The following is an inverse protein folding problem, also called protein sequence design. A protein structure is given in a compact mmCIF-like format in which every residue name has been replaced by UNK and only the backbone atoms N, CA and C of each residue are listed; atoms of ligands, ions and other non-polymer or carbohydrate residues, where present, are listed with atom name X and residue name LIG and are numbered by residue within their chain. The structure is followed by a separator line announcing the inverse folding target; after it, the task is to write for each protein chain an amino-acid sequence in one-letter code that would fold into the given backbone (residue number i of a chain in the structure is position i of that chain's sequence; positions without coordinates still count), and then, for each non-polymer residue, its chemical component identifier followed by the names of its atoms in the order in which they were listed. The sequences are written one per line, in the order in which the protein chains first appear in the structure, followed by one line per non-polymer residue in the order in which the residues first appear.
data_IF_147656278743
#
_entry.id   IF_147656278743
#
_cell.length_a   1.000
_cell.length_b   1.000
_cell.length_c   1.000
_cell.angle_alpha   90.00
_cell.angle_beta   90.00
_cell.angle_gamma   90.00
#
_symmetry.space_group_name_H-M   'P 1'
#
loop_
_entity.id
_entity.type
_entity.pdbx_description
1 polymer ?
#
# COMPACT_ATOMS: atom_id res chain seq x y z
N UNK A 1 12.44 -22.98 6.95
CA UNK A 1 11.15 -21.75 7.40
C UNK A 1 10.58 -21.50 5.89
N UNK A 2 9.67 -21.40 5.81
CA UNK A 2 9.16 -20.66 4.75
C UNK A 2 9.37 -18.70 4.27
N UNK A 3 8.72 -18.46 3.46
CA UNK A 3 8.98 -17.19 3.44
C UNK A 3 7.75 -16.41 3.02
N UNK A 4 7.32 -15.43 3.63
CA UNK A 4 6.40 -14.14 3.22
C UNK A 4 6.74 -13.49 2.25
N UNK A 5 5.95 -13.61 0.67
CA UNK A 5 6.72 -11.96 0.19
C UNK A 5 5.30 -11.36 0.05
N UNK A 6 5.71 -10.18 0.34
CA UNK A 6 4.72 -8.83 -0.07
C UNK A 6 4.90 -8.88 -1.47
N UNK A 7 3.83 -9.08 -2.44
CA UNK A 7 4.10 -8.71 -3.78
C UNK A 7 3.11 -7.50 -4.28
N UNK A 8 3.88 -5.82 -4.47
CA UNK A 8 2.95 -4.61 -5.26
C UNK A 8 2.97 -5.59 -6.53
N UNK A 9 1.40 -5.36 -6.65
CA UNK A 9 0.87 -4.70 -8.01
C UNK A 9 0.04 -3.49 -8.73
N UNK A 10 -0.26 -4.03 -9.75
CA UNK A 10 -0.13 -2.75 -11.09
C UNK A 10 -1.18 -1.67 -10.10
N UNK A 11 -0.66 -0.44 -10.26
CA UNK A 11 -2.15 0.78 -10.39
C UNK A 11 -2.71 1.41 -11.57
N UNK A 12 -3.76 0.52 -12.30
CA UNK A 12 -4.55 1.45 -13.48
C UNK A 12 -3.70 0.65 -14.37
N UNK A 13 -2.36 0.16 -14.31
CA UNK A 13 -1.67 -0.30 -15.68
C UNK A 13 -1.22 -1.60 -15.40
N UNK A 14 -1.58 -2.89 -16.06
CA UNK A 14 -0.73 -3.96 -16.25
C UNK A 14 0.69 -4.17 -16.59
N UNK A 15 1.22 -3.48 -17.18
CA UNK A 15 2.56 -3.23 -17.44
C UNK A 15 3.82 -2.61 -16.33
N UNK A 16 3.27 -2.46 -15.42
CA UNK A 16 4.11 -2.20 -14.05
C UNK A 16 4.12 -3.36 -13.14
N UNK A 17 3.78 -4.61 -13.84
CA UNK A 17 3.39 -5.69 -13.37
C UNK A 17 5.50 -6.29 -13.29
N UNK A 18 5.75 -6.24 -12.18
CA UNK A 18 7.17 -6.79 -12.64
C UNK A 18 7.36 -8.15 -12.46
N UNK A 19 8.20 -8.78 -13.54
CA UNK A 19 9.01 -10.12 -13.82
C UNK A 19 9.07 -10.79 -12.68
N UNK A 20 9.62 -10.43 -11.63
CA UNK A 20 10.03 -11.02 -10.84
C UNK A 20 8.72 -11.00 -9.40
N UNK A 21 7.70 -10.02 -9.67
CA UNK A 21 6.20 -10.58 -9.21
C UNK A 21 5.73 -12.03 -9.54
N UNK A 22 5.51 -11.70 -11.28
CA UNK A 22 4.54 -12.61 -11.50
C UNK A 22 5.85 -13.98 -11.16
N UNK A 23 6.81 -14.05 -11.30
CA UNK A 23 7.63 -15.22 -11.51
C UNK A 23 7.25 -16.03 -9.30
N UNK A 24 7.13 -14.88 -8.37
CA UNK A 24 6.72 -15.43 -7.34
C UNK A 24 5.43 -15.72 -6.95
N UNK A 25 4.78 -14.97 -7.55
CA UNK A 25 3.39 -15.35 -7.75
C UNK A 25 2.95 -16.92 -8.15
N UNK A 26 3.85 -17.53 -9.08
CA UNK A 26 3.83 -18.64 -9.72
C UNK A 26 3.92 -19.63 -8.86
N UNK A 27 5.43 -18.88 -7.93
CA UNK A 27 5.89 -20.13 -7.18
C UNK A 27 5.85 -20.27 -5.78
N UNK A 28 4.80 -19.71 -5.48
CA UNK A 28 4.39 -19.31 -3.90
C UNK A 28 3.25 -20.69 -4.02
N UNK A 29 3.41 -21.16 -2.53
CA UNK A 29 2.44 -22.75 -2.20
C UNK A 29 0.89 -22.16 -2.15
N UNK A 30 0.72 -20.60 -1.97
CA UNK A 30 -0.78 -20.03 -1.73
C UNK A 30 -0.78 -18.18 -1.99
N UNK A 31 -1.57 -17.65 -2.64
CA UNK A 31 -1.66 -16.06 -2.50
C UNK A 31 -3.02 -15.83 -1.99
N UNK A 32 -2.30 -15.33 -0.79
CA UNK A 32 -3.23 -13.99 -0.42
C UNK A 32 -3.40 -12.75 -0.62
N UNK A 33 -5.03 -12.41 -0.65
CA UNK A 33 -5.39 -11.13 -1.97
C UNK A 33 -6.50 -10.80 -1.02
N UNK A 34 -7.05 -9.72 -1.07
CA UNK A 34 -7.69 -8.62 -0.25
C UNK A 34 -9.12 -8.80 -0.92
N UNK A 35 -9.57 -8.86 -1.93
CA UNK A 35 -10.67 -9.39 -3.07
C UNK A 35 -9.80 -10.40 -3.60
N UNK A 36 -10.42 -11.65 -3.65
CA UNK A 36 -10.06 -12.56 -4.73
C UNK A 36 -10.99 -12.54 -6.00
N UNK A 37 -11.78 -11.51 -6.60
CA UNK A 37 -12.31 -11.46 -7.61
C UNK A 37 -11.06 -10.58 -8.09
N UNK A 38 -11.27 -9.27 -7.93
CA UNK A 38 -10.19 -8.28 -8.53
C UNK A 38 -8.58 -9.05 -8.92
N UNK A 39 -7.90 -9.94 -7.60
CA UNK A 39 -6.75 -10.71 -7.99
C UNK A 39 -6.91 -11.89 -9.10
N UNK A 40 -8.53 -12.17 -9.05
CA UNK A 40 -8.00 -13.46 -10.17
C UNK A 40 -8.22 -12.80 -11.68
N UNK A 41 -8.61 -11.65 -11.71
CA UNK A 41 -8.32 -11.14 -12.78
C UNK A 41 -6.82 -10.83 -13.50
N UNK A 42 -6.09 -10.16 -11.96
CA UNK A 42 -4.80 -9.72 -12.33
C UNK A 42 -3.58 -11.67 -12.98
N UNK A 43 -4.36 -12.40 -11.89
CA UNK A 43 -3.79 -13.90 -11.72
C UNK A 43 -4.12 -14.35 -13.79
N UNK A 44 -5.15 -14.27 -14.34
CA UNK A 44 -5.73 -14.90 -15.26
C UNK A 44 -4.65 -14.05 -16.15
N UNK A 45 -4.53 -12.73 -16.17
CA UNK A 45 -4.23 -11.84 -17.26
C UNK A 45 -2.66 -12.22 -17.37
N UNK A 46 -1.83 -12.74 -16.53
CA UNK A 46 -0.10 -13.04 -16.14
C UNK A 46 -0.27 -14.63 -16.62
N UNK A 47 -0.95 -15.21 -16.65
CA UNK A 47 -1.54 -16.51 -16.76
C UNK A 47 -0.61 -17.35 -15.35
N UNK A 48 -0.99 -17.19 -14.33
CA UNK A 48 -0.41 -17.20 -13.18
C UNK A 48 -2.07 -18.51 -12.49
N UNK A 49 -1.28 -19.59 -12.17
CA UNK A 49 -2.50 -20.85 -11.69
C UNK A 49 -1.78 -21.03 -10.19
N UNK A 50 -2.25 -20.28 -9.57
CA UNK A 50 -2.31 -20.53 -8.33
C UNK A 50 -3.39 -20.29 -6.68
N UNK A 51 -3.13 -20.93 -6.20
CA UNK A 51 -4.64 -20.75 -5.23
C UNK A 51 -4.91 -19.52 -4.88
N UNK A 52 -5.57 -18.77 -4.63
CA UNK A 52 -6.34 -17.50 -3.83
C UNK A 52 -7.04 -17.56 -2.59
N UNK A 53 -6.43 -16.95 -2.00
CA UNK A 53 -7.06 -16.77 -0.37
C UNK A 53 -7.49 -15.67 -0.09
N UNK A 54 -8.35 -15.44 0.15
CA UNK A 54 -8.91 -13.84 0.94
C UNK A 54 -8.53 -13.72 2.28
N UNK A 55 -7.82 -12.43 2.47
CA UNK A 55 -6.64 -12.17 3.57
C UNK A 55 -7.56 -10.86 3.78
N UNK A 56 -8.29 -9.77 4.42
CA UNK A 56 -8.93 -8.94 4.29
C UNK A 56 -8.64 -8.20 5.85
N UNK A 57 -9.35 -6.82 5.66
CA UNK A 57 -9.30 -6.17 7.23
C UNK A 57 -10.18 -6.89 8.25
N UNK A 58 -11.32 -7.65 8.16
CA UNK A 58 -11.81 -8.15 8.67
C UNK A 58 -11.51 -9.58 8.96
N UNK A 59 -11.01 -10.02 8.46
CA UNK A 59 -10.15 -11.59 8.72
C UNK A 59 -9.17 -11.68 8.94
N UNK A 60 -8.17 -10.70 9.11
CA UNK A 60 -6.90 -10.49 9.17
C UNK A 60 -6.09 -11.31 10.40
N UNK A 61 -6.60 -10.72 11.62
CA UNK A 61 -6.62 -11.33 12.57
C UNK A 61 -7.06 -12.44 12.74
N UNK A 62 -8.06 -13.18 12.39
CA UNK A 62 -8.43 -14.46 12.68
C UNK A 62 -7.78 -15.65 11.80
N UNK A 63 -7.33 -14.96 10.71
CA UNK A 63 -6.29 -15.95 9.71
C UNK A 63 -4.50 -15.92 10.22
N UNK A 64 -4.35 -14.72 10.15
CA UNK A 64 -3.02 -14.49 10.77
C UNK A 64 -2.00 -16.03 10.92
N UNK A 65 -2.61 -16.50 12.29
CA UNK A 65 -1.94 -17.33 13.21
C UNK A 65 -2.08 -19.04 12.20
N UNK A 66 -2.80 -19.17 11.68
CA UNK A 66 -3.25 -20.33 10.92
C UNK A 66 -2.00 -20.29 9.93
N UNK A 67 -1.85 -18.91 9.00
CA UNK A 67 -0.98 -18.60 7.92
C UNK A 67 0.51 -18.60 8.82
N UNK A 68 0.61 -18.04 9.55
CA UNK A 68 2.40 -18.23 10.19
C UNK A 68 2.37 -19.67 10.57
N UNK A 69 1.78 -20.46 11.05
CA UNK A 69 2.14 -22.07 11.57
C UNK A 69 2.30 -22.52 10.03
N UNK A 70 1.69 -22.30 8.81
CA UNK A 70 1.85 -22.74 7.39
C UNK A 70 3.61 -22.19 6.81
N UNK A 71 3.82 -21.04 7.53
CA UNK A 71 5.25 -20.42 7.00
C UNK A 71 6.08 -20.92 7.79
N UNK A 72 5.80 -21.29 9.15
CA UNK A 72 6.76 -22.16 10.41
C UNK A 72 7.17 -23.80 9.64
N UNK A 73 5.83 -24.56 8.76
CA UNK A 73 5.99 -25.17 8.15
C UNK A 73 6.58 -25.49 6.87
N UNK A 74 7.34 -24.47 6.51
CA UNK A 74 8.22 -24.41 5.62
C UNK A 74 7.56 -23.85 4.34
N UNK A 75 5.81 -23.38 4.13
CA UNK A 75 5.21 -23.10 3.27
C UNK A 75 5.65 -21.33 2.27
N UNK A 76 5.79 -21.22 1.14
CA UNK A 76 6.12 -20.30 0.82
C UNK A 76 4.81 -19.26 0.72
N UNK A 77 4.54 -18.15 1.35
CA UNK A 77 3.35 -17.52 0.71
C UNK A 77 3.46 -15.88 0.00
N UNK A 78 2.60 -15.88 -0.99
CA UNK A 78 2.55 -14.53 -1.16
C UNK A 78 1.54 -13.62 -0.80
N UNK A 79 1.55 -12.50 -0.18
CA UNK A 79 0.47 -11.62 -0.09
C UNK A 79 0.39 -10.43 -1.06
N UNK A 80 -1.05 -9.92 -1.82
CA UNK A 80 -1.08 -9.39 -2.52
C UNK A 80 -2.41 -8.47 -2.39
N UNK A 81 -2.32 -7.00 -2.68
CA UNK A 81 -3.76 -6.22 -2.45
C UNK A 81 -4.42 -5.82 -3.62
N UNK A 82 -5.13 -5.18 -3.63
CA UNK A 82 -5.79 -4.86 -4.87
C UNK A 82 -5.40 -3.83 -6.32
N UNK A 83 -4.65 -2.77 -5.55
CA UNK A 83 -3.32 -2.04 -5.95
C UNK A 83 -2.28 -1.61 -4.95
N UNK A 84 -1.07 -1.91 -5.95
CA UNK A 84 0.31 -0.96 -4.90
C UNK A 84 0.78 -2.38 -4.21
N UNK A 85 1.23 -1.85 -2.98
CA UNK A 85 2.20 -2.36 -1.86
C UNK A 85 1.24 -2.68 -0.93
N UNK A 86 1.01 -4.01 -0.63
CA UNK A 86 0.72 -4.27 0.19
C UNK A 86 0.90 -4.18 1.85
N UNK A 87 0.18 -3.60 2.45
CA UNK A 87 0.39 -2.66 3.92
C UNK A 87 0.56 -1.38 3.80
N UNK A 88 0.29 -1.03 2.93
CA UNK A 88 0.68 0.89 2.45
C UNK A 88 -1.14 1.09 2.09
N UNK A 89 -1.39 1.33 3.37
CA UNK A 89 -3.03 1.83 3.38
C UNK A 89 -4.21 0.65 2.98
N UNK A 90 -3.23 -0.70 3.46
CA UNK A 90 -3.92 -1.64 2.72
C UNK A 90 -4.03 -2.88 3.63
N UNK A 91 -4.39 -4.00 3.94
CA UNK A 91 -3.90 -5.49 4.92
C UNK A 91 -2.91 -5.09 4.66
N UNK A 92 -2.34 -6.25 5.79
CA UNK A 92 -0.89 -6.71 5.16
C UNK A 92 0.05 -6.27 6.27
N UNK A 93 -0.33 -5.16 7.20
CA UNK A 93 0.99 -4.90 8.21
C UNK A 93 0.81 -5.67 9.13
N UNK A 94 -0.41 -6.49 9.68
CA UNK A 94 -1.05 -7.49 11.01
C UNK A 94 0.52 -8.37 10.30
N UNK A 95 -0.18 -9.30 9.11
CA UNK A 95 0.51 -10.03 9.43
C UNK A 95 2.08 -10.65 9.21
N UNK A 96 2.64 -9.53 8.39
CA UNK A 96 4.26 -9.06 8.27
C UNK A 96 4.57 -8.57 9.43
N UNK A 97 4.18 -8.11 10.82
CA UNK A 97 4.55 -8.08 11.86
C UNK A 97 4.75 -9.64 12.59
N UNK A 98 3.47 -10.17 12.73
CA UNK A 98 3.07 -11.53 13.12
C UNK A 98 4.24 -12.68 12.54
N UNK A 99 4.41 -12.39 11.45
CA UNK A 99 5.29 -13.28 10.62
C UNK A 99 7.05 -13.17 11.54
N UNK A 100 7.36 -11.63 11.68
CA UNK A 100 8.54 -11.33 11.67
C UNK A 100 9.05 -11.56 12.95
N UNK A 101 8.01 -11.46 13.97
CA UNK A 101 8.06 -12.17 15.32
C UNK A 101 8.11 -13.74 15.48
N UNK A 102 7.85 -14.10 14.72
CA UNK A 102 7.73 -15.57 14.62
C UNK A 102 9.56 -15.91 13.86
N UNK A 103 9.82 -14.77 13.78
CA UNK A 103 11.12 -15.18 12.79
C UNK A 103 10.99 -15.75 11.55
N UNK A 104 10.04 -15.38 10.72
CA UNK A 104 9.61 -15.98 9.59
C UNK A 104 10.39 -14.84 8.46
N UNK A 105 10.96 -15.42 7.37
CA UNK A 105 11.78 -14.07 6.47
C UNK A 105 10.45 -13.47 5.77
N UNK A 106 10.23 -12.25 6.00
CA UNK A 106 9.05 -11.26 5.61
C UNK A 106 9.99 -10.92 4.51
N UNK A 107 9.51 -10.56 3.12
CA UNK A 107 10.05 -10.43 1.59
C UNK A 107 9.39 -9.34 1.07
N UNK A 108 9.45 -8.19 1.20
CA UNK A 108 8.85 -6.96 0.06
C UNK A 108 9.59 -6.83 -1.27
N UNK A 109 8.97 -7.20 -2.24
CA UNK A 109 9.41 -6.78 -3.71
C UNK A 109 9.28 -5.66 -4.12
N UNK A 110 10.34 -5.13 -4.41
CA UNK A 110 10.16 -3.59 -5.28
C UNK A 110 9.03 -3.20 -5.89
N UNK A 111 8.40 -2.58 -6.25
CA UNK A 111 6.98 -2.86 -7.45
C UNK A 111 6.29 -1.48 -7.43
N UNK A 112 5.01 -1.16 -7.81
CA UNK A 112 4.22 -0.65 -8.30
C UNK A 112 3.29 0.31 -6.67
N UNK A 113 3.81 1.65 -6.78
CA UNK A 113 3.26 2.27 -5.67
C UNK A 113 2.63 3.71 -6.28
N UNK A 114 1.27 4.15 -5.78
CA UNK A 114 1.13 5.55 -6.08
C UNK A 114 1.92 6.66 -6.05
N UNK A 115 2.08 6.67 -4.49
CA UNK A 115 2.80 7.81 -3.89
C UNK A 115 4.26 8.31 -4.39
N UNK A 116 4.96 7.62 -4.86
CA UNK A 116 6.25 7.50 -5.33
C UNK A 116 6.46 8.49 -6.98
N UNK A 117 5.45 8.11 -7.89
CA UNK A 117 5.45 8.47 -9.10
C UNK A 117 4.46 10.17 -8.71
N UNK A 118 3.39 9.68 -8.10
CA UNK A 118 3.02 11.45 -7.56
C UNK A 118 3.83 12.41 -6.94
N UNK A 119 4.62 12.33 -6.01
CA UNK A 119 5.56 13.09 -5.25
C UNK A 119 6.63 13.63 -6.88
N UNK A 120 7.20 12.66 -7.33
CA UNK A 120 7.97 12.32 -8.20
C UNK A 120 7.75 13.57 -9.71
N UNK A 121 6.45 13.21 -9.99
CA UNK A 121 5.66 14.22 -10.61
C UNK A 121 4.96 15.31 -10.72
N UNK A 122 4.84 15.55 -9.47
CA UNK A 122 4.50 17.00 -8.62
C UNK A 122 5.24 18.12 -8.75
N UNK A 123 6.77 18.24 -8.73
CA UNK A 123 7.63 19.26 -8.75
C UNK A 123 7.67 19.71 -7.72
N UNK A 124 7.15 19.48 -6.14
CA UNK A 124 7.25 19.43 -4.98
C UNK A 124 8.74 18.79 -4.17
N UNK A 125 8.88 19.40 -3.45
CA UNK A 125 10.35 18.97 -2.80
C UNK A 125 10.09 17.68 -2.72
N UNK A 126 10.74 16.41 -2.64
CA UNK A 126 10.74 14.62 -2.27
C UNK A 126 11.75 14.15 -1.95
N UNK A 127 13.07 14.74 -1.81
CA UNK A 127 13.78 14.87 -0.65
C UNK A 127 13.60 14.32 0.96
N UNK A 128 12.62 14.96 1.56
CA UNK A 128 11.77 14.21 2.70
C UNK A 128 10.16 14.91 2.63
N UNK A 129 9.42 13.55 2.82
CA UNK A 129 8.22 13.87 2.84
C UNK A 129 7.81 13.19 3.52
N UNK A 130 6.79 13.16 4.09
CA UNK A 130 4.92 12.25 4.95
C UNK A 130 4.42 12.04 4.09
N UNK A 131 3.96 10.59 4.26
CA UNK A 131 3.28 9.64 3.37
C UNK A 131 1.78 9.93 4.74
N UNK A 132 0.59 10.20 4.85
CA UNK A 132 0.22 10.34 5.81
C UNK A 132 -1.32 9.63 5.17
N UNK A 133 -1.63 8.61 4.13
CA UNK A 133 -2.76 8.48 3.73
C UNK A 133 -3.78 8.72 3.43
N UNK A 134 -4.99 8.12 3.79
CA UNK A 134 -6.40 8.31 3.85
C UNK A 134 -6.84 9.33 5.30
N UNK A 135 -6.82 10.44 5.12
CA UNK A 135 -7.33 11.30 6.07
C UNK A 135 -8.69 10.41 6.35
N UNK A 136 -8.96 10.61 8.11
CA UNK A 136 -10.32 10.28 8.68
C UNK A 136 -11.11 10.65 8.15
N UNK A 137 -12.61 9.89 7.76
CA UNK A 137 -13.45 10.38 6.93
C UNK A 137 -14.85 11.05 8.01
N UNK A 138 -14.88 10.88 9.73
CA UNK A 138 -15.52 11.73 10.42
C UNK A 138 -15.26 11.63 11.64
N UNK A 139 -14.90 10.57 12.56
CA UNK A 139 -14.22 11.14 14.12
C UNK A 139 -12.64 11.24 13.78
N UNK A 140 -12.77 12.38 14.40
CA UNK A 140 -11.41 12.51 14.68
C UNK A 140 -10.40 13.40 12.95
N UNK A 141 -11.41 13.58 12.05
CA UNK A 141 -10.82 14.05 11.29
C UNK A 141 -10.54 15.92 11.32
N UNK A 142 -10.81 16.73 11.78
CA UNK A 142 -10.81 17.79 12.50
C UNK A 142 -9.42 18.12 13.36
N UNK A 143 -9.75 17.19 14.61
CA UNK A 143 -8.09 17.37 15.26
C UNK A 143 -7.02 16.81 14.19
N UNK A 144 -7.51 15.48 13.53
CA UNK A 144 -6.08 15.32 12.44
C UNK A 144 -5.41 16.26 11.42
N UNK A 145 -6.61 17.28 11.34
CA UNK A 145 -6.12 17.96 9.98
C UNK A 145 -5.57 19.16 10.75
N UNK A 146 -5.80 19.34 12.11
CA UNK A 146 -5.03 20.29 12.99
C UNK A 146 -3.77 20.09 12.86
N UNK A 147 -3.10 18.82 13.66
CA UNK A 147 -1.95 18.39 13.54
C UNK A 147 -1.37 18.76 12.28
N UNK A 148 -1.76 18.90 11.60
CA UNK A 148 -0.69 18.83 9.99
C UNK A 148 -0.33 20.27 9.74
N UNK A 149 -0.80 21.07 10.45
CA UNK A 149 -0.95 22.86 10.37
C UNK A 149 1.00 23.25 10.59
N UNK A 150 1.68 22.47 11.24
CA UNK A 150 3.17 22.94 11.30
C UNK A 150 3.63 22.09 10.30
N UNK A 151 3.04 21.18 9.83
CA UNK A 151 4.07 20.09 8.62
C UNK A 151 4.56 21.38 7.57
N UNK A 152 5.77 21.28 7.75
CA UNK A 152 7.16 21.69 6.77
C UNK A 152 7.55 20.76 5.41
N UNK A 153 7.22 19.41 5.84
CA UNK A 153 7.26 18.53 4.57
C UNK A 153 6.31 18.27 3.63
N UNK A 154 6.80 17.87 2.36
CA UNK A 154 5.45 17.55 1.06
C UNK A 154 4.57 16.29 1.87
N UNK A 155 3.92 16.61 1.93
CA UNK A 155 2.39 15.51 2.47
C UNK A 155 1.94 15.05 1.35
N UNK A 156 1.79 13.44 1.52
CA UNK A 156 1.34 12.85 -0.13
C UNK A 156 0.02 12.29 1.34
N UNK A 157 -1.18 12.50 0.56
CA UNK A 157 -2.55 11.91 1.02
C UNK A 157 -3.29 11.00 -0.05
N UNK A 158 -3.48 10.03 0.22
CA UNK A 158 -4.95 9.49 -0.43
C UNK A 158 -6.05 9.80 -0.65
N UNK A 159 -6.66 9.77 -1.45
CA UNK A 159 -8.10 10.05 -1.15
C UNK A 159 -9.05 10.02 -2.75
N UNK A 160 -10.30 9.47 -1.99
CA UNK A 160 -11.30 9.17 -2.92
C UNK A 160 -11.68 10.13 -4.15
N UNK A 161 -11.54 9.81 -5.41
CA UNK A 161 -12.42 11.21 -6.79
C UNK A 161 -13.43 11.78 -6.16
N UNK A 162 -14.29 11.39 -5.37
CA UNK A 162 -15.78 11.52 -4.72
C UNK A 162 -15.44 12.32 -3.49
N UNK A 163 -14.19 12.49 -2.79
CA UNK A 163 -14.27 13.55 -1.75
C UNK A 163 -13.01 14.32 -2.02
N UNK A 164 -12.41 13.94 -2.55
CA UNK A 164 -11.13 14.97 -3.36
C UNK A 164 -10.99 16.49 -3.10
N UNK A 165 -12.26 17.21 -3.63
CA UNK A 165 -12.80 18.73 -3.87
C UNK A 165 -12.99 18.78 -2.24
N UNK A 166 -13.86 17.96 -1.60
CA UNK A 166 -14.19 18.43 -0.50
C UNK A 166 -12.48 18.62 0.71
N UNK A 167 -11.87 17.69 0.55
CA UNK A 167 -10.47 17.62 1.24
C UNK A 167 -9.61 18.53 1.06
N UNK A 168 -9.50 19.26 -0.54
CA UNK A 168 -8.81 20.05 -0.60
C UNK A 168 -9.03 21.22 0.16
N UNK A 169 -10.86 21.93 0.03
CA UNK A 169 -10.85 22.97 0.60
C UNK A 169 -10.80 22.87 2.28
N UNK A 170 -10.62 21.40 3.15
CA UNK A 170 -10.04 21.88 3.86
C UNK A 170 -8.82 21.53 4.30
N UNK A 171 -7.89 21.42 3.47
CA UNK A 171 -6.26 21.37 3.86
C UNK A 171 -5.85 22.57 3.60
N UNK A 172 -6.69 23.68 2.47
CA UNK A 172 -6.78 25.12 2.42
C UNK A 172 -6.64 25.97 3.29
N UNK A 173 -7.89 25.29 4.17
CA UNK A 173 -8.11 26.15 5.69
C UNK A 173 -7.14 26.31 6.55
N UNK A 174 -6.08 25.08 6.79
CA UNK A 174 -5.31 25.07 7.89
C UNK A 174 -3.47 25.35 7.01
N UNK A 175 -3.58 24.79 5.88
CA UNK A 175 -2.63 25.48 4.73
C UNK A 175 -2.48 27.03 3.95
N UNK A 176 -2.91 28.00 5.09
CA UNK A 176 -3.57 29.21 4.30
C UNK A 176 -1.77 29.86 4.29
N UNK A 177 -1.00 29.53 3.83
CA UNK A 177 0.30 30.11 3.11
C UNK A 177 0.26 30.37 1.62
N UNK A 178 0.26 31.55 0.89
CA UNK A 178 0.53 31.66 -0.38
C UNK A 178 1.36 30.55 -0.98
N UNK A 179 1.24 29.90 -2.08
CA UNK A 179 2.33 29.47 -2.81
C UNK A 179 3.70 30.36 -3.19
N UNK A 180 4.30 29.64 -2.13
CA UNK A 180 5.87 30.66 -1.99
C UNK A 180 6.25 31.00 -3.72
N UNK A 181 6.42 31.89 -4.20
CA UNK A 181 6.46 32.43 -5.85
C UNK A 181 7.95 32.18 -5.75
N UNK A 182 8.39 30.84 -6.67
CA UNK A 182 10.43 30.51 -6.84
C UNK A 182 10.55 32.02 -6.69
N UNK A 183 11.58 32.38 -5.69
CA UNK A 183 12.12 33.60 -5.96
C UNK A 183 12.93 33.17 -7.77
N UNK A 184 13.04 34.60 -8.29
CA UNK A 184 13.92 34.43 -9.74
C UNK A 184 14.85 33.98 -9.22
N UNK A 185 16.02 32.97 -9.30
CA UNK A 185 17.41 33.20 -9.24
C UNK A 185 17.75 34.34 -9.99
N UNK A 186 18.88 35.18 -9.59
CA UNK A 186 19.61 35.93 -10.24
C UNK A 186 20.81 35.27 -10.39
#
# INVERSE_FOLDING_TARGET
MGILYIVPTPVGNMEDMTMRAIRVLKEADMVLAEDTRTSSVLLKHFDIKNRLVAHHKFNEHGTSAGIVERLKAGETIALISDAGTPGISDPGFYLAREAAKAGITVQTLPGPTACIPAIVSSGLPCDRFCFEGFIPQKKGRQTYLESLKDEVRTMIFYESPYRVVKTLQQLSLIHISEPTRPEPIS
#
